data_IF_720220320961
#
_entry.id   IF_720220320961
#
_cell.length_a   1.000
_cell.length_b   1.000
_cell.length_c   1.000
_cell.angle_alpha   90.00
_cell.angle_beta   90.00
_cell.angle_gamma   90.00
#
_symmetry.space_group_name_H-M   'P 1'
#
loop_
_entity.id
_entity.type
_entity.pdbx_description
1 polymer ?
#
# COMPACT_ATOMS: atom_id res chain seq x y z
N UNK A 1 8.48 3.09 4.32
CA UNK A 1 8.04 1.88 4.25
C UNK A 1 7.92 1.99 2.33
N UNK A 2 8.12 0.60 2.03
CA UNK A 2 7.88 0.67 0.16
C UNK A 2 6.87 0.31 0.40
N UNK A 3 6.51 -0.93 1.18
CA UNK A 3 4.80 -1.21 1.44
C UNK A 3 4.36 -2.30 0.26
N UNK A 4 5.12 -2.75 -0.78
CA UNK A 4 4.91 -3.55 -1.76
C UNK A 4 6.52 -4.29 -2.01
N UNK A 5 6.39 -5.91 -2.81
CA UNK A 5 7.34 -6.59 -3.64
C UNK A 5 7.90 -5.58 -5.08
N UNK A 6 7.25 -5.34 -5.39
CA UNK A 6 7.21 -4.66 -7.07
C UNK A 6 7.89 -3.25 -7.20
N UNK A 7 8.13 -2.66 -6.21
CA UNK A 7 8.81 -1.30 -6.42
C UNK A 7 10.40 -2.16 -5.29
N UNK A 8 10.17 -2.89 -4.81
CA UNK A 8 11.64 -3.45 -4.46
C UNK A 8 12.08 -4.84 -5.08
N UNK A 9 11.31 -5.34 -6.13
CA UNK A 9 11.89 -6.19 -6.98
C UNK A 9 13.20 -6.91 -7.45
N UNK A 10 13.89 -5.49 -7.23
CA UNK A 10 15.58 -5.63 -7.89
C UNK A 10 16.19 -5.98 -7.21
N UNK A 11 15.99 -5.59 -5.65
CA UNK A 11 16.63 -5.61 -4.55
C UNK A 11 16.22 -7.80 -4.12
N UNK A 12 15.32 -8.02 -4.86
CA UNK A 12 15.30 -9.31 -4.15
C UNK A 12 16.03 -10.75 -5.29
N UNK A 13 16.64 -10.16 -6.62
CA UNK A 13 17.90 -10.94 -6.82
C UNK A 13 18.94 -11.22 -5.65
N UNK A 14 19.59 -9.82 -5.12
CA UNK A 14 20.59 -9.98 -4.37
C UNK A 14 20.28 -10.82 -2.74
N UNK A 15 19.08 -10.89 -2.30
CA UNK A 15 18.70 -11.10 -0.61
C UNK A 15 18.32 -12.28 -0.79
N UNK A 16 16.92 -12.95 -2.20
CA UNK A 16 16.26 -13.78 -1.64
C UNK A 16 16.92 -15.05 -3.02
N UNK A 17 16.93 -14.31 -4.07
CA UNK A 17 16.97 -15.44 -5.37
C UNK A 17 18.56 -15.99 -5.35
N UNK A 18 19.52 -14.80 -5.32
CA UNK A 18 21.18 -15.22 -5.21
C UNK A 18 21.78 -16.14 -3.92
N UNK A 19 21.04 -16.06 -2.98
CA UNK A 19 21.33 -17.03 -2.10
C UNK A 19 20.54 -18.10 -1.69
N UNK A 20 19.57 -17.99 -2.17
CA UNK A 20 18.67 -19.35 -2.81
C UNK A 20 19.37 -20.03 -3.32
N UNK A 21 20.00 -20.01 -4.89
CA UNK A 21 20.88 -20.83 -5.90
C UNK A 21 22.34 -20.87 -5.39
N UNK A 22 22.71 -19.96 -4.42
CA UNK A 22 24.06 -20.72 -3.93
C UNK A 22 23.89 -21.85 -2.82
N UNK A 23 22.47 -22.36 -2.26
CA UNK A 23 22.10 -23.26 -1.84
C UNK A 23 22.88 -24.81 -2.44
N UNK A 24 23.43 -25.76 -1.27
CA UNK A 24 24.27 -26.80 -1.97
C UNK A 24 22.99 -27.61 -2.63
N UNK A 25 22.01 -27.88 -2.24
CA UNK A 25 20.45 -28.67 -2.88
C UNK A 25 19.90 -28.11 -3.79
N UNK A 26 20.34 -26.37 -4.33
CA UNK A 26 19.64 -25.80 -5.53
C UNK A 26 20.24 -26.80 -6.66
N UNK A 27 19.17 -27.13 -7.43
CA UNK A 27 19.03 -27.19 -8.72
C UNK A 27 19.77 -26.30 -9.82
N UNK A 28 20.83 -26.63 -10.80
CA UNK A 28 21.36 -25.70 -11.62
C UNK A 28 20.15 -25.31 -12.49
N UNK A 29 19.39 -26.21 -13.07
CA UNK A 29 18.06 -25.59 -13.47
C UNK A 29 16.61 -24.86 -12.84
N UNK A 30 16.87 -24.49 -11.95
CA UNK A 30 15.69 -24.09 -10.69
C UNK A 30 15.50 -22.40 -11.67
N UNK A 31 16.14 -21.67 -11.98
CA UNK A 31 16.10 -20.66 -13.03
C UNK A 31 15.01 -20.80 -14.03
N UNK A 32 15.21 -21.86 -14.61
CA UNK A 32 14.84 -22.44 -15.70
C UNK A 32 12.89 -22.57 -15.43
N UNK A 33 12.36 -23.39 -14.75
CA UNK A 33 11.14 -23.28 -14.44
C UNK A 33 11.30 -22.31 -13.34
N UNK A 34 11.74 -21.32 -12.20
CA UNK A 34 11.47 -19.81 -12.14
C UNK A 34 10.96 -19.19 -13.29
N UNK A 35 11.64 -18.69 -14.04
CA UNK A 35 11.57 -17.82 -15.27
C UNK A 35 10.16 -18.06 -15.80
N UNK A 36 10.14 -19.43 -16.20
CA UNK A 36 8.91 -20.05 -16.62
C UNK A 36 7.13 -19.65 -15.77
N UNK A 37 7.56 -19.91 -14.53
CA UNK A 37 6.59 -19.25 -14.06
C UNK A 37 6.61 -17.93 -13.87
N UNK A 38 7.76 -16.90 -13.52
CA UNK A 38 7.91 -15.39 -13.72
C UNK A 38 7.26 -15.19 -14.96
N UNK A 39 7.85 -15.29 -16.24
CA UNK A 39 7.11 -15.01 -17.35
C UNK A 39 5.58 -14.67 -17.36
N UNK A 40 4.67 -15.56 -16.72
CA UNK A 40 2.96 -15.79 -16.77
C UNK A 40 2.69 -14.35 -15.67
N UNK A 41 3.47 -13.79 -15.25
CA UNK A 41 3.01 -12.59 -14.74
C UNK A 41 3.36 -11.38 -15.15
N UNK A 42 4.22 -11.39 -16.57
CA UNK A 42 4.17 -10.43 -17.09
C UNK A 42 3.17 -9.63 -18.05
N UNK A 43 3.19 -8.39 -18.08
CA UNK A 43 2.52 -7.52 -18.82
C UNK A 43 2.11 -7.97 -20.11
N UNK A 44 3.39 -8.21 -20.94
CA UNK A 44 3.63 -8.52 -22.12
C UNK A 44 3.98 -10.14 -22.12
N UNK A 45 3.51 -11.06 -22.70
CA UNK A 45 4.12 -12.60 -22.58
C UNK A 45 5.09 -12.82 -23.86
N UNK A 46 5.69 -13.63 -23.37
CA UNK A 46 6.95 -13.77 -24.61
C UNK A 46 6.60 -14.74 -25.36
N UNK A 47 6.83 -14.61 -26.92
CA UNK A 47 6.28 -15.92 -28.15
C UNK A 47 6.61 -17.32 -26.92
N UNK A 48 6.34 -17.90 -27.07
CA UNK A 48 6.36 -19.29 -26.36
C UNK A 48 7.49 -20.35 -27.11
N UNK A 49 6.93 -20.27 -28.59
CA UNK A 49 7.52 -21.70 -29.62
C UNK A 49 8.87 -20.63 -30.05
N UNK A 50 9.55 -19.54 -29.41
CA UNK A 50 10.49 -18.72 -30.29
C UNK A 50 11.13 -18.59 -28.69
N UNK A 51 10.47 -17.11 -28.44
CA UNK A 51 11.74 -16.17 -27.44
C UNK A 51 11.70 -17.06 -25.84
N UNK A 52 10.30 -17.56 -25.67
CA UNK A 52 10.40 -18.31 -24.27
C UNK A 52 11.25 -19.63 -24.44
N UNK A 53 11.37 -20.04 -25.09
CA UNK A 53 11.99 -21.56 -25.81
C UNK A 53 13.32 -21.04 -25.78
N UNK A 54 13.67 -20.34 -26.07
CA UNK A 54 15.57 -20.26 -26.46
C UNK A 54 16.15 -19.82 -25.06
N UNK A 55 15.32 -18.69 -24.54
CA UNK A 55 15.96 -18.56 -23.02
C UNK A 55 15.28 -20.10 -22.06
N UNK A 56 14.54 -20.60 -22.12
CA UNK A 56 14.14 -22.30 -20.89
C UNK A 56 15.25 -22.77 -21.20
N UNK A 57 15.70 -23.12 -23.11
CA UNK A 57 16.45 -24.55 -23.03
C UNK A 57 18.12 -23.61 -22.98
N UNK A 58 18.46 -22.49 -21.93
CA UNK A 58 19.71 -22.79 -21.34
C UNK A 58 19.73 -22.15 -20.39
N UNK A 59 20.17 -22.92 -19.03
CA UNK A 59 20.40 -22.37 -17.64
C UNK A 59 20.96 -20.89 -17.75
N UNK A 60 22.16 -20.65 -17.99
CA UNK A 60 22.66 -19.68 -17.78
C UNK A 60 21.56 -18.20 -18.15
N UNK A 61 21.03 -18.45 -19.57
CA UNK A 61 19.96 -17.83 -20.58
C UNK A 61 19.07 -17.22 -19.45
N UNK A 62 18.19 -18.19 -18.81
CA UNK A 62 16.96 -18.58 -17.83
C UNK A 62 17.94 -17.29 -16.59
N UNK A 63 18.55 -17.68 -16.31
CA UNK A 63 18.83 -17.40 -15.00
C UNK A 63 19.01 -15.47 -15.11
N UNK A 64 20.00 -15.55 -16.09
CA UNK A 64 20.63 -13.79 -16.80
C UNK A 64 18.99 -13.29 -17.05
N UNK A 65 17.84 -13.70 -17.71
CA UNK A 65 16.80 -12.97 -18.46
C UNK A 65 15.56 -12.85 -16.69
N UNK A 66 15.75 -13.85 -15.67
CA UNK A 66 15.08 -14.00 -14.07
C UNK A 66 16.07 -12.67 -13.73
N UNK A 67 17.01 -12.54 -13.30
CA UNK A 67 17.61 -11.46 -13.19
C UNK A 67 17.29 -10.18 -13.40
N UNK A 68 17.42 -10.34 -14.84
CA UNK A 68 17.40 -9.02 -15.46
C UNK A 68 15.71 -8.06 -15.82
N UNK A 69 14.57 -9.13 -15.67
CA UNK A 69 13.03 -8.75 -15.36
C UNK A 69 13.44 -7.28 -14.11
N UNK A 70 12.30 -6.71 -15.21
CA UNK A 70 12.36 -4.94 -14.43
C UNK A 70 10.78 -5.30 -13.43
N UNK A 71 10.54 -4.21 -12.86
CA UNK A 71 9.39 -4.27 -12.10
C UNK A 71 8.42 -3.81 -13.15
N UNK A 72 8.45 -2.58 -14.20
CA UNK A 72 7.57 -2.61 -15.30
C UNK A 72 7.01 -3.71 -16.04
N UNK A 73 7.91 -4.97 -16.28
CA UNK A 73 7.10 -6.28 -16.98
C UNK A 73 5.87 -7.04 -16.04
N UNK A 74 6.25 -6.68 -14.84
CA UNK A 74 5.50 -7.59 -13.93
C UNK A 74 3.87 -7.08 -14.39
N UNK A 75 2.55 -7.82 -14.12
CA UNK A 75 1.39 -6.71 -14.88
C UNK A 75 0.83 -6.14 -13.26
N UNK A 76 1.42 -6.33 -12.10
CA UNK A 76 1.31 -5.74 -10.69
C UNK A 76 2.04 -6.22 -9.42
N UNK A 77 1.64 -6.55 -8.15
CA UNK A 77 1.97 -6.56 -7.11
C UNK A 77 0.89 -7.78 -7.00
N UNK A 78 -0.28 -7.94 -6.93
CA UNK A 78 -0.82 -9.32 -7.18
C UNK A 78 -0.29 -10.03 -7.42
N UNK A 79 0.10 -10.07 -8.81
CA UNK A 79 0.54 -10.92 -9.95
C UNK A 79 1.76 -11.02 -8.94
N UNK A 80 2.49 -10.82 -8.70
CA UNK A 80 4.12 -10.81 -8.52
C UNK A 80 4.05 -11.57 -6.81
N UNK A 81 2.96 -11.45 -6.05
CA UNK A 81 2.60 -11.98 -4.99
C UNK A 81 2.27 -13.59 -5.44
N UNK A 82 1.30 -13.82 -6.40
CA UNK A 82 0.79 -15.00 -6.88
C UNK A 82 2.09 -15.89 -7.12
N UNK A 83 2.76 -15.15 -8.04
CA UNK A 83 4.67 -15.73 -8.38
C UNK A 83 5.60 -16.33 -7.23
N UNK A 84 5.60 -15.22 -6.01
CA UNK A 84 6.48 -16.11 -4.98
C UNK A 84 5.79 -17.07 -3.95
N UNK A 85 4.00 -17.07 -4.39
CA UNK A 85 3.61 -18.23 -3.65
C UNK A 85 3.51 -19.65 -4.59
N UNK A 86 3.60 -19.28 -5.68
CA UNK A 86 3.97 -20.71 -6.97
C UNK A 86 5.26 -20.37 -6.79
N UNK A 87 6.06 -20.47 -6.81
CA UNK A 87 7.40 -20.36 -7.00
C UNK A 87 8.08 -21.49 -5.64
N UNK A 88 7.31 -21.25 -4.43
CA UNK A 88 7.30 -21.65 -3.03
C UNK A 88 7.84 -23.71 -3.63
N UNK A 89 6.25 -23.67 -4.32
CA UNK A 89 6.02 -25.24 -4.84
C UNK A 89 7.24 -25.81 -5.43
N UNK A 90 7.28 -24.93 -6.85
CA UNK A 90 8.31 -25.21 -7.91
C UNK A 90 9.93 -25.43 -6.52
N UNK A 91 9.90 -24.92 -5.41
CA UNK A 91 11.26 -25.14 -5.13
C UNK A 91 10.79 -26.09 -4.38
N UNK A 92 9.86 -26.19 -3.48
CA UNK A 92 9.89 -27.32 -2.43
C UNK A 92 9.52 -28.68 -3.70
N UNK A 93 9.24 -28.77 -4.79
CA UNK A 93 9.38 -29.88 -5.82
C UNK A 93 10.96 -30.40 -6.05
N UNK A 94 11.66 -29.63 -6.16
CA UNK A 94 12.96 -29.58 -6.67
C UNK A 94 13.85 -29.86 -5.78
N UNK A 95 13.80 -28.74 -4.71
CA UNK A 95 15.24 -28.83 -3.40
C UNK A 95 14.13 -29.46 -1.99
N UNK A 96 13.23 -30.02 -2.03
CA UNK A 96 12.52 -30.36 -0.72
C UNK A 96 12.48 -29.73 0.50
N UNK A 97 11.95 -29.55 1.68
CA UNK A 97 11.58 -29.17 2.48
C UNK A 97 12.93 -27.95 2.91
N UNK A 98 14.16 -28.66 2.43
CA UNK A 98 15.51 -27.99 2.70
C UNK A 98 15.66 -26.36 2.00
N UNK A 99 15.40 -26.74 0.76
CA UNK A 99 15.51 -25.34 0.24
C UNK A 99 13.98 -24.69 -0.03
N UNK A 100 13.18 -25.38 0.29
CA UNK A 100 11.47 -24.51 0.64
C UNK A 100 11.88 -23.81 1.68
N UNK A 101 12.01 -24.51 3.03
CA UNK A 101 12.32 -23.53 4.11
C UNK A 101 13.75 -22.74 4.54
N UNK A 102 14.56 -22.98 2.98
CA UNK A 102 15.39 -21.65 2.68
C UNK A 102 14.85 -21.04 2.00
N UNK A 103 14.14 -20.90 1.21
CA UNK A 103 13.65 -19.69 0.47
C UNK A 103 11.98 -19.03 1.40
N UNK A 104 11.38 -20.03 1.95
CA UNK A 104 10.79 -19.29 3.18
C UNK A 104 11.73 -18.33 3.81
N UNK A 105 12.39 -18.73 4.82
CA UNK A 105 13.07 -17.56 5.83
C UNK A 105 13.88 -16.58 4.91
N UNK A 106 13.90 -16.17 3.90
CA UNK A 106 14.72 -15.75 2.86
C UNK A 106 13.63 -14.65 2.75
N UNK A 107 12.43 -14.99 2.38
CA UNK A 107 11.22 -14.36 2.12
C UNK A 107 10.59 -13.28 3.55
N UNK A 108 10.69 -14.32 4.38
CA UNK A 108 10.38 -13.82 5.63
C UNK A 108 10.93 -12.33 6.58
N UNK A 109 12.57 -12.92 6.11
CA UNK A 109 13.57 -11.62 6.73
C UNK A 109 13.39 -10.49 5.52
N UNK A 110 13.48 -10.93 4.01
CA UNK A 110 13.27 -9.69 3.06
C UNK A 110 11.73 -8.61 3.45
N UNK A 111 10.60 -9.18 4.09
CA UNK A 111 9.48 -8.70 4.26
C UNK A 111 9.85 -8.19 5.31
N UNK A 112 10.33 -8.11 6.22
CA UNK A 112 10.49 -7.55 8.24
C UNK A 112 11.63 -6.31 7.32
N UNK A 113 12.76 -7.00 6.49
CA UNK A 113 14.13 -5.74 6.02
C UNK A 113 13.22 -4.62 5.36
N UNK A 114 12.06 -4.63 4.06
CA UNK A 114 11.91 -3.28 3.61
C UNK A 114 10.18 -3.30 3.81
N UNK A 115 10.06 -3.57 5.37
CA UNK A 115 8.53 -3.75 5.61
C UNK A 115 7.73 -3.44 4.33
N UNK A 116 7.50 -4.88 3.61
CA UNK A 116 6.48 -4.89 2.94
C UNK A 116 5.46 -5.52 3.84
N UNK A 117 4.32 -4.79 2.99
CA UNK A 117 2.73 -4.99 3.93
C UNK A 117 2.27 -6.54 3.94
N UNK A 118 2.97 -7.33 3.70
CA UNK A 118 2.44 -8.87 4.23
C UNK A 118 3.02 -9.57 5.34
N UNK A 119 2.42 -10.61 5.77
CA UNK A 119 3.16 -11.06 6.81
C UNK A 119 2.77 -12.98 6.01
N UNK A 120 4.03 -13.43 6.34
CA UNK A 120 4.37 -15.27 5.21
C UNK A 120 3.59 -15.87 6.56
N UNK A 121 2.78 -17.19 6.26
CA UNK A 121 2.20 -18.14 6.71
C UNK A 121 3.27 -19.21 6.32
N UNK A 122 3.28 -20.55 7.46
CA UNK A 122 4.10 -21.40 7.44
C UNK A 122 3.72 -22.28 5.81
N UNK A 123 2.16 -22.35 5.08
CA UNK A 123 2.03 -22.95 4.06
C UNK A 123 2.41 -21.81 3.15
N UNK A 124 3.29 -21.00 2.93
CA UNK A 124 3.79 -19.66 2.03
C UNK A 124 2.76 -18.88 1.82
N UNK A 125 1.92 -18.57 2.77
CA UNK A 125 0.93 -17.70 2.42
C UNK A 125 1.19 -16.39 2.51
N UNK A 126 1.40 -15.37 1.25
CA UNK A 126 1.17 -13.76 1.93
C UNK A 126 0.00 -13.28 2.33
N UNK A 127 -0.12 -12.69 3.51
CA UNK A 127 -1.22 -12.32 3.43
C UNK A 127 -1.17 -10.94 3.82
N UNK A 128 -1.77 -9.87 3.53
CA UNK A 128 -1.86 -8.38 3.91
C UNK A 128 -2.43 -8.42 4.93
N UNK A 129 -1.36 -7.39 5.73
CA UNK A 129 -1.27 -6.89 7.16
C UNK A 129 -2.34 -5.60 7.27
N UNK A 130 -3.40 -4.99 8.49
CA UNK A 130 -3.94 -4.54 8.82
C UNK A 130 -3.04 -3.01 8.42
N UNK A 131 -1.36 -3.15 9.22
CA UNK A 131 -1.02 -1.65 9.27
C UNK A 131 -0.38 -1.88 7.46
N UNK A 132 -0.39 -2.76 6.84
CA UNK A 132 0.15 -2.66 5.75
C UNK A 132 -1.23 -2.05 4.79
N UNK A 133 -2.58 -2.70 4.56
CA UNK A 133 -3.74 -1.80 4.51
C UNK A 133 -4.20 -0.25 4.33
N UNK A 134 -3.62 0.13 5.95
CA UNK A 134 -3.31 1.46 6.09
C UNK A 134 -2.63 2.23 5.42
N UNK A 135 -1.33 1.60 5.36
CA UNK A 135 -0.31 2.47 4.53
C UNK A 135 -0.21 2.39 3.09
N UNK A 136 -1.26 1.23 2.42
CA UNK A 136 -1.67 1.79 1.12
C UNK A 136 -2.65 2.78 0.63
N UNK A 137 -3.01 2.63 1.94
CA UNK A 137 -4.70 3.69 2.17
C UNK A 137 -4.06 5.33 1.43
N UNK A 138 -3.15 5.50 2.70
CA UNK A 138 -2.43 6.61 2.79
C UNK A 138 -1.49 6.75 1.51
N UNK A 139 -1.06 6.02 1.39
CA UNK A 139 -0.17 5.98 -0.59
C UNK A 139 -0.96 6.64 -1.72
N UNK A 140 -2.16 6.00 -1.89
CA UNK A 140 -3.17 6.01 -2.74
C UNK A 140 -3.62 7.29 -2.51
N UNK A 141 -4.40 8.29 -1.09
CA UNK A 141 -4.55 9.22 -0.81
C UNK A 141 -3.46 10.25 -1.25
N UNK A 142 -2.22 9.60 -0.94
CA UNK A 142 -1.60 10.79 -1.97
C UNK A 142 -1.27 10.85 -3.16
N UNK A 143 -1.00 9.85 -3.71
CA UNK A 143 -0.77 9.53 -5.23
C UNK A 143 -2.46 10.68 -5.88
N UNK A 144 -3.63 10.44 -5.63
CA UNK A 144 -4.75 10.58 -5.80
C UNK A 144 -4.45 12.29 -5.78
N UNK A 145 -4.36 12.90 -4.88
CA UNK A 145 -3.91 14.19 -3.97
C UNK A 145 -2.89 14.68 -5.22
N UNK A 146 -1.81 14.15 -5.18
CA UNK A 146 -0.36 14.77 -6.18
C UNK A 146 -0.89 14.78 -7.61
N UNK A 147 -2.17 14.21 -8.22
CA UNK A 147 -2.66 14.05 -9.46
C UNK A 147 -3.36 15.68 -9.63
N UNK A 148 -3.61 16.70 -8.91
CA UNK A 148 -4.73 17.82 -8.92
C UNK A 148 -3.66 18.84 -7.73
N UNK A 149 -3.50 19.35 -8.81
CA UNK A 149 -2.66 20.80 -7.84
C UNK A 149 -2.95 21.55 -6.55
N UNK A 150 -4.36 21.47 -6.29
CA UNK A 150 -4.99 21.96 -5.44
C UNK A 150 -4.92 21.06 -4.09
N UNK A 151 -5.42 19.92 -4.13
CA UNK A 151 -4.95 18.63 -3.25
C UNK A 151 -3.68 18.78 -3.08
N UNK A 152 -2.70 19.03 -4.14
CA UNK A 152 -1.15 18.77 -3.51
C UNK A 152 -0.80 19.44 -2.40
N UNK A 153 -1.03 20.72 -3.07
CA UNK A 153 -0.58 21.81 -2.27
C UNK A 153 -1.41 21.44 -0.79
N UNK A 154 -2.63 21.30 -0.03
CA UNK A 154 -3.07 20.70 0.67
C UNK A 154 -2.59 19.58 1.58
N UNK A 155 -2.40 18.67 0.79
CA UNK A 155 -1.83 17.28 1.25
C UNK A 155 -0.18 17.63 1.69
N UNK A 156 0.69 18.80 0.89
CA UNK A 156 2.12 18.88 1.27
C UNK A 156 1.80 19.95 2.92
N UNK A 157 0.90 21.05 2.99
CA UNK A 157 0.54 21.62 4.10
C UNK A 157 0.14 20.73 5.22
N UNK A 158 -0.06 19.61 5.06
CA UNK A 158 -1.04 19.06 5.99
C UNK A 158 0.19 17.75 6.88
N UNK A 159 1.39 17.26 5.37
CA UNK A 159 2.64 16.55 6.04
C UNK A 159 3.79 17.19 6.76
N UNK A 160 3.54 18.62 6.13
CA UNK A 160 4.29 19.76 6.78
C UNK A 160 4.12 19.48 8.13
N UNK A 161 3.05 20.08 8.48
CA UNK A 161 2.02 19.93 9.92
C UNK A 161 2.42 19.31 11.02
N UNK A 162 2.62 17.63 9.90
CA UNK A 162 2.43 16.99 10.97
C UNK A 162 3.92 16.37 11.37
N UNK A 163 4.76 16.41 10.35
CA UNK A 163 6.01 16.75 10.61
C UNK A 163 6.38 17.66 11.76
N UNK A 164 6.20 18.77 12.14
CA UNK A 164 6.29 19.89 13.04
C UNK A 164 6.15 19.54 14.52
N UNK A 165 5.26 18.70 14.89
CA UNK A 165 5.39 17.79 15.80
C UNK A 165 6.13 17.11 16.35
N UNK A 166 7.10 16.68 15.62
CA UNK A 166 8.48 16.20 16.00
C UNK A 166 9.19 17.34 16.36
N UNK A 167 9.13 18.32 15.88
CA UNK A 167 9.95 19.24 16.73
C UNK A 167 8.56 20.09 18.66
N UNK A 168 7.86 19.05 18.65
CA UNK A 168 7.31 19.34 19.98
C UNK A 168 5.83 19.80 19.28
N UNK A 169 4.92 18.67 20.20
CA UNK A 169 3.41 18.48 19.80
C UNK A 169 2.82 19.62 21.04
N UNK A 170 3.22 20.68 20.71
CA UNK A 170 2.06 21.53 21.31
C UNK A 170 0.79 21.52 20.32
N UNK A 171 -0.31 22.11 21.64
CA UNK A 171 -1.96 21.58 21.38
C UNK A 171 -2.14 22.83 19.82
N UNK A 172 -1.62 23.98 19.94
CA UNK A 172 -1.47 25.07 18.53
C UNK A 172 -1.01 24.18 17.46
N UNK A 173 0.02 23.32 17.55
CA UNK A 173 0.64 22.51 16.41
C UNK A 173 -0.29 21.73 16.03
N UNK A 174 -1.20 20.76 17.12
CA UNK A 174 -1.85 19.57 16.57
C UNK A 174 -3.34 20.32 16.14
N UNK A 175 -3.72 21.47 16.35
CA UNK A 175 -5.06 22.08 16.23
C UNK A 175 -4.69 22.35 14.89
N UNK A 176 -3.30 23.27 14.49
CA UNK A 176 -2.72 23.11 13.16
C UNK A 176 -2.85 21.78 12.16
N UNK A 177 -2.13 21.02 12.72
CA UNK A 177 -1.86 19.26 12.07
C UNK A 177 -3.88 19.12 11.38
N UNK A 178 -4.83 19.08 12.52
CA UNK A 178 -5.81 18.73 12.08
C UNK A 178 -6.80 19.63 11.30
N UNK A 179 -6.50 20.91 11.51
CA UNK A 179 -7.19 22.05 10.03
C UNK A 179 -6.93 21.81 9.14
N UNK A 180 -5.24 21.30 8.30
CA UNK A 180 -4.66 21.01 7.85
C UNK A 180 -5.52 19.88 7.34
N UNK A 181 -5.99 18.44 7.63
CA UNK A 181 -6.19 17.31 7.06
C UNK A 181 -7.93 17.34 7.16
N UNK A 182 -8.69 18.05 7.54
CA UNK A 182 -9.84 18.98 7.67
C UNK A 182 -10.23 19.52 6.21
N UNK A 183 -9.25 20.17 5.96
CA UNK A 183 -9.37 21.04 4.86
C UNK A 183 -8.87 19.84 3.66
N UNK A 184 -7.84 19.17 3.83
CA UNK A 184 -7.26 18.09 2.38
C UNK A 184 -8.71 17.22 2.41
N UNK A 185 -9.35 16.65 3.55
CA UNK A 185 -10.55 15.74 3.38
C UNK A 185 -11.48 16.81 3.01
N UNK A 186 -11.59 17.78 2.75
CA UNK A 186 -13.11 18.07 2.38
C UNK A 186 -12.56 18.52 1.48
N UNK A 187 -11.85 19.53 0.39
CA UNK A 187 -11.08 19.23 -1.20
C UNK A 187 -11.67 17.98 -1.51
N UNK A 188 -10.82 16.91 -1.18
CA UNK A 188 -11.15 15.57 -1.31
C UNK A 188 -12.38 15.19 -2.12
N UNK A 189 -13.52 15.25 -0.80
CA UNK A 189 -14.98 15.24 -0.77
C UNK A 189 -15.73 16.05 -1.75
N UNK A 190 -15.10 17.23 -1.84
CA UNK A 190 -15.88 18.16 -3.07
C UNK A 190 -15.59 17.92 -4.75
N UNK A 191 -14.08 17.13 -4.92
CA UNK A 191 -13.81 16.30 -6.07
C UNK A 191 -14.95 15.06 -6.30
N UNK A 192 -15.68 15.15 -5.58
CA UNK A 192 -16.92 13.65 -5.93
C UNK A 192 -17.98 14.01 -6.51
N UNK A 193 -17.82 13.16 -7.63
CA UNK A 193 -19.41 13.39 -8.59
C UNK A 193 -20.42 14.41 -8.59
N UNK A 194 -20.75 13.28 -7.15
CA UNK A 194 -22.17 13.78 -6.56
C UNK A 194 -22.33 15.08 -5.65
N UNK A 195 -21.14 15.69 -4.94
CA UNK A 195 -20.88 16.32 -4.04
C UNK A 195 -21.88 17.83 -4.60
N UNK A 196 -22.56 18.91 -4.15
CA UNK A 196 -23.13 19.52 -4.49
C UNK A 196 -22.38 20.99 -3.72
N UNK A 197 -21.98 20.75 -2.20
CA UNK A 197 -21.98 21.04 -0.82
C UNK A 197 -20.70 21.26 -0.94
N UNK A 198 -19.92 22.19 -0.34
CA UNK A 198 -18.45 22.61 -0.12
C UNK A 198 -17.58 21.95 1.44
N UNK A 199 -18.67 21.57 2.26
CA UNK A 199 -18.47 21.52 4.15
C UNK A 199 -18.51 19.78 3.54
N UNK A 200 -17.12 18.98 4.16
CA UNK A 200 -17.23 17.24 4.35
C UNK A 200 -19.03 17.17 5.05
N UNK A 201 -19.13 17.57 6.15
CA UNK A 201 -20.38 16.92 6.75
C UNK A 201 -21.68 17.09 6.31
N UNK A 202 -21.87 18.17 5.19
CA UNK A 202 -22.95 17.96 3.93
C UNK A 202 -22.85 17.22 3.22
N UNK A 203 -21.80 17.05 2.74
CA UNK A 203 -21.23 16.56 1.12
C UNK A 203 -21.55 15.12 1.87
N UNK A 204 -21.32 14.80 3.19
CA UNK A 204 -21.86 13.29 3.30
C UNK A 204 -22.82 12.98 3.45
N UNK A 205 -24.09 13.73 3.73
CA UNK A 205 -26.00 14.07 3.18
C UNK A 205 -26.06 13.82 1.83
N UNK A 206 -25.28 14.01 0.59
CA UNK A 206 -25.34 13.60 -0.51
C UNK A 206 -24.89 12.71 -0.93
N UNK A 207 -23.87 11.63 -0.58
CA UNK A 207 -23.20 10.76 -1.25
C UNK A 207 -24.28 9.21 -0.53
N UNK A 208 -24.67 8.49 -1.89
CA UNK A 208 -25.62 7.23 -1.19
C UNK A 208 -24.20 6.11 -1.45
N UNK A 209 -23.10 6.19 -1.17
CA UNK A 209 -21.76 5.22 -0.56
C UNK A 209 -22.01 4.83 0.83
N UNK A 210 -22.86 4.88 1.59
CA UNK A 210 -22.76 4.18 2.86
C UNK A 210 -22.86 3.20 3.26
N UNK A 211 -22.93 2.26 3.71
CA UNK A 211 -22.77 1.05 4.11
C UNK A 211 -23.98 0.84 5.48
N UNK A 212 -24.35 1.76 5.94
CA UNK A 212 -25.64 2.24 7.11
C UNK A 212 -25.32 3.91 7.53
N UNK A 213 -26.34 4.12 8.17
CA UNK A 213 -26.59 5.35 8.04
C UNK A 213 -25.89 6.16 9.25
N UNK A 214 -25.61 5.34 10.52
CA UNK A 214 -24.75 5.13 11.48
C UNK A 214 -23.13 5.46 11.14
N UNK A 215 -22.45 5.44 10.08
CA UNK A 215 -20.93 5.09 9.65
C UNK A 215 -21.18 6.27 8.92
N UNK A 216 -22.30 7.51 8.40
CA UNK A 216 -22.23 8.56 7.74
C UNK A 216 -22.45 9.35 8.74
N UNK A 217 -23.02 9.21 9.82
CA UNK A 217 -23.64 10.16 10.89
C UNK A 217 -21.96 9.90 11.97
N UNK A 218 -21.77 9.04 12.26
CA UNK A 218 -20.03 9.17 12.50
C UNK A 218 -18.83 9.90 12.04
N UNK A 219 -19.39 9.36 10.42
CA UNK A 219 -17.98 10.47 9.83
C UNK A 219 -18.17 12.04 9.53
N UNK A 220 -19.57 12.37 10.12
CA UNK A 220 -20.22 13.95 10.38
C UNK A 220 -20.18 14.18 11.76
N UNK A 221 -20.01 13.30 12.49
CA UNK A 221 -19.20 13.98 14.30
C UNK A 221 -18.27 13.97 14.65
N UNK A 222 -17.45 13.40 13.76
CA UNK A 222 -15.48 13.54 13.68
C UNK A 222 -15.48 14.78 12.83
N UNK A 223 -16.03 14.88 11.98
CA UNK A 223 -16.00 16.17 11.21
C UNK A 223 -16.29 17.21 12.10
N UNK A 224 -17.39 17.25 12.90
CA UNK A 224 -17.58 18.38 13.85
C UNK A 224 -16.63 18.96 14.76
N UNK A 225 -15.52 18.01 15.28
CA UNK A 225 -14.90 18.20 15.91
C UNK A 225 -13.42 19.56 15.36
N UNK A 226 -13.92 20.10 13.78
CA UNK A 226 -13.69 21.28 13.51
C UNK A 226 -14.22 22.46 14.48
N UNK A 227 -14.89 22.53 15.48
CA UNK A 227 -15.74 23.40 15.88
C UNK A 227 -14.70 23.36 17.11
N UNK A 228 -13.85 22.76 16.98
CA UNK A 228 -12.85 22.79 18.06
C UNK A 228 -12.30 24.06 18.40
N UNK A 229 -11.48 24.76 19.58
CA UNK A 229 -10.87 26.21 19.64
C UNK A 229 -9.99 25.71 19.10
N UNK A 230 -9.05 26.47 17.98
CA UNK A 230 -8.15 26.52 17.29
C UNK A 230 -7.64 25.71 15.88
N UNK A 231 -9.10 24.99 15.88
CA UNK A 231 -8.98 23.88 14.61
C UNK A 231 -9.33 24.72 13.66
N UNK A 232 -10.62 25.28 13.65
CA UNK A 232 -11.55 25.88 12.36
C UNK A 232 -11.64 27.54 12.63
N UNK A 233 -12.57 27.51 12.19
CA UNK A 233 -12.76 29.21 11.81
C UNK A 233 -13.69 29.79 13.59
N UNK A 234 -13.26 30.66 13.91
CA UNK A 234 -13.52 31.24 14.93
C UNK A 234 -12.67 30.89 16.33
N UNK A 235 -13.15 31.45 17.63
CA UNK A 235 -12.95 31.01 18.52
C UNK A 235 -13.19 29.62 19.68
N UNK A 236 -13.76 28.95 18.54
CA UNK A 236 -14.25 28.18 19.06
C UNK A 236 -15.63 27.66 20.54
N UNK A 237 -16.33 26.42 20.47
CA UNK A 237 -16.69 26.57 21.25
C UNK A 237 -16.93 24.88 21.86
N UNK A 238 -16.86 24.62 23.15
CA UNK A 238 -17.33 22.94 23.20
C UNK A 238 -16.21 21.87 23.43
N UNK A 239 -14.84 22.96 23.73
CA UNK A 239 -13.86 22.12 24.54
C UNK A 239 -13.82 21.65 26.11
N UNK A 240 -13.99 20.41 26.10
CA UNK A 240 -13.90 19.34 27.76
C UNK A 240 -12.55 19.78 28.48
N UNK A 241 -11.80 19.82 27.30
CA UNK A 241 -10.14 19.34 27.64
C UNK A 241 -9.13 19.89 26.51
N UNK A 242 -7.93 20.48 26.91
CA UNK A 242 -7.10 20.56 25.73
C UNK A 242 -6.79 19.22 25.03
N UNK A 243 -6.44 19.35 23.69
CA UNK A 243 -5.86 18.38 23.05
C UNK A 243 -4.46 17.84 22.96
N UNK A 244 -4.60 16.51 23.21
CA UNK A 244 -3.46 15.71 23.61
C UNK A 244 -3.19 14.46 22.33
N UNK A 245 -1.71 14.05 22.39
CA UNK A 245 -1.24 13.54 21.46
C UNK A 245 -2.13 12.26 20.70
N UNK A 246 -2.82 11.85 21.66
CA UNK A 246 -3.86 10.70 21.59
C UNK A 246 -4.98 10.45 20.86
N UNK A 247 -5.44 12.17 20.93
CA UNK A 247 -6.25 12.53 20.12
C UNK A 247 -6.24 12.86 18.44
N UNK A 248 -4.85 13.07 18.45
CA UNK A 248 -4.38 13.39 16.56
C UNK A 248 -4.06 12.00 16.40
N UNK A 249 -3.45 10.60 17.04
CA UNK A 249 -3.74 9.79 16.03
C UNK A 249 -4.54 8.99 16.06
N UNK A 250 -5.90 9.35 17.43
CA UNK A 250 -7.19 8.33 16.88
C UNK A 250 -7.75 9.06 15.94
N UNK A 251 -7.95 10.57 15.90
CA UNK A 251 -8.69 11.51 14.76
C UNK A 251 -8.09 11.67 13.80
N UNK A 252 -7.03 11.19 13.63
CA UNK A 252 -6.51 11.32 12.56
C UNK A 252 -6.49 10.04 11.58
N UNK A 253 -6.63 9.00 12.46
CA UNK A 253 -6.55 7.53 11.97
C UNK A 253 -7.97 7.48 11.24
N UNK A 254 -9.17 7.76 11.97
CA UNK A 254 -10.50 7.59 11.81
C UNK A 254 -10.95 8.41 10.73
N UNK A 255 -10.33 10.07 10.29
CA UNK A 255 -10.76 10.65 9.26
C UNK A 255 -10.19 10.43 8.30
N UNK A 256 -9.28 9.47 7.92
CA UNK A 256 -8.54 9.03 7.12
C UNK A 256 -8.92 7.52 6.80
N UNK A 257 -10.04 6.88 7.75
CA UNK A 257 -10.18 5.92 7.33
C UNK A 257 -11.84 6.39 6.73
N UNK A 258 -12.45 7.58 6.64
CA UNK A 258 -13.42 7.58 5.92
C UNK A 258 -13.15 7.79 4.35
N UNK A 259 -11.64 8.29 3.99
CA UNK A 259 -11.45 8.76 2.99
C UNK A 259 -11.78 7.76 1.46
N UNK A 260 -12.34 6.19 1.65
CA UNK A 260 -12.68 5.46 0.46
C UNK A 260 -14.69 5.86 0.51
N UNK A 261 -14.67 6.62 1.34
CA UNK A 261 -16.24 6.56 0.91
C UNK A 261 -16.70 7.52 0.24
N UNK A 262 -15.75 8.59 0.51
CA UNK A 262 -15.80 10.01 -0.21
C UNK A 262 -15.03 10.87 -1.06
N UNK A 263 -14.48 9.56 -1.75
CA UNK A 263 -13.74 9.81 -2.78
C UNK A 263 -13.85 8.66 -3.64
N UNK A 264 -14.40 8.74 -5.10
CA UNK A 264 -14.39 7.71 -6.04
C UNK A 264 -12.89 6.75 -6.79
N UNK A 265 -12.27 7.38 -6.05
CA UNK A 265 -10.51 7.63 -6.72
C UNK A 265 -9.87 6.42 -5.96
N UNK A 266 -10.68 5.74 -5.35
CA UNK A 266 -10.05 4.76 -3.81
C UNK A 266 -10.27 3.10 -4.60
N UNK A 267 -9.74 2.00 -4.72
CA UNK A 267 -10.35 0.85 -5.33
C UNK A 267 -10.15 -0.07 -4.00
N UNK A 268 -10.97 -0.27 -3.30
CA UNK A 268 -11.17 -1.73 -1.36
C UNK A 268 -10.32 -2.27 -2.40
N UNK A 269 -10.25 -3.16 -3.07
CA UNK A 269 -9.63 -4.40 -3.89
C UNK A 269 -8.77 -4.10 -4.06
N UNK A 270 -8.24 -2.80 -4.75
CA UNK A 270 -6.26 -2.52 -4.40
C UNK A 270 -5.66 -2.08 -3.21
N UNK A 271 -6.71 -1.59 -2.70
CA UNK A 271 -6.62 -1.35 -0.89
C UNK A 271 -6.37 -2.60 -0.33
N UNK A 272 -6.70 -3.69 -0.23
CA UNK A 272 -6.83 -4.61 0.51
C UNK A 272 -5.79 -5.84 -0.38
N UNK A 273 -5.56 -6.04 -1.67
CA UNK A 273 -4.94 -7.29 -2.16
C UNK A 273 -3.72 -6.08 -2.99
N UNK A 274 -4.07 -5.17 -3.26
CA UNK A 274 -2.25 -4.28 -3.33
C UNK A 274 -2.34 -4.45 -4.82
N UNK A 275 -3.26 -4.74 -5.79
CA UNK A 275 -3.45 -4.58 -7.36
C UNK A 275 -4.43 -4.64 -8.41
N UNK A 276 -4.13 -3.55 -9.46
CA UNK A 276 -5.25 -3.04 -10.09
C UNK A 276 -5.52 -4.85 -11.16
N UNK A 277 -6.96 -5.66 -11.24
CA UNK A 277 -6.91 -6.75 -11.88
C UNK A 277 -6.59 -6.53 -13.21
#
# INVERSE_FOLDING_TARGET
MKGEFLPVWPEMWRRVWKPLSDHPKAPDDLFVELFRELETVFVDRLDAATELAAIVDDVDQSRAAFRGTKSAQIKGEVALVAFLTEAFDIIEDFGGDALANRYFNLVDAFIGRYSVRYDLRRSFQLNPTLPGMFARLVNDLKSAASADPALSGLLRDYEEAFGDLGHGATEGRMATCFNKQFNLLEALAALHPEAKQKTLGKICDELDVWPHATVREAAKKVYGFRAFPGVGHGAGSGALRPIEMKDLVALSVMLTAFVPYVSDKFNADVIYAAGEA
#
